data_IF_241958881861
#
_entry.id   IF_241958881861
#
_cell.length_a   1.000
_cell.length_b   1.000
_cell.length_c   1.000
_cell.angle_alpha   90.00
_cell.angle_beta   90.00
_cell.angle_gamma   90.00
#
_symmetry.space_group_name_H-M   'P 1'
#
loop_
_entity.id
_entity.type
_entity.pdbx_description
1 polymer ?
#
# COMPACT_ATOMS: atom_id res chain seq x y z
N UNK A 1 0.53 19.06 -13.54
CA UNK A 1 -0.28 17.74 -12.45
C UNK A 1 0.32 17.85 -10.64
N UNK A 2 1.77 16.96 -11.34
CA UNK A 2 2.35 17.05 -9.90
C UNK A 2 3.05 18.34 -9.19
N UNK A 3 2.87 19.53 -9.79
CA UNK A 3 3.41 20.74 -9.50
C UNK A 3 2.55 21.33 -8.80
N UNK A 4 1.14 21.20 -9.50
CA UNK A 4 -0.74 21.63 -9.12
C UNK A 4 -0.62 20.86 -7.71
N UNK A 5 -0.58 19.73 -7.70
CA UNK A 5 -0.30 18.93 -6.40
C UNK A 5 0.03 19.65 -5.02
N UNK A 6 1.44 19.67 -5.94
CA UNK A 6 2.51 20.30 -4.20
C UNK A 6 1.96 21.68 -3.94
N UNK A 7 1.59 22.49 -5.09
CA UNK A 7 0.63 23.88 -4.48
C UNK A 7 -0.62 23.77 -3.80
N UNK A 8 -1.36 22.86 -4.32
CA UNK A 8 -2.32 22.63 -3.93
C UNK A 8 -1.91 22.37 -2.24
N UNK A 9 -1.29 21.53 -2.03
CA UNK A 9 -0.46 21.08 -0.11
C UNK A 9 -0.43 21.79 0.57
N UNK A 10 0.31 23.13 -0.25
CA UNK A 10 1.28 24.43 0.51
C UNK A 10 0.33 25.57 0.49
N UNK A 11 -1.24 25.82 -0.28
CA UNK A 11 -2.11 26.55 -0.04
C UNK A 11 -3.05 25.67 0.65
N UNK A 12 -3.63 25.00 1.08
CA UNK A 12 -4.93 24.05 1.34
C UNK A 12 -4.64 23.82 3.52
N UNK A 13 -3.20 23.04 3.65
CA UNK A 13 -2.81 22.54 4.84
C UNK A 13 -2.48 24.23 5.84
N UNK A 14 -2.29 24.89 5.76
CA UNK A 14 -1.93 26.02 6.82
C UNK A 14 -3.50 26.38 7.17
N UNK A 15 -4.60 26.25 6.00
CA UNK A 15 -5.82 26.71 6.42
C UNK A 15 -6.85 25.68 7.16
N UNK A 16 -6.00 24.20 7.60
CA UNK A 16 -7.21 23.29 8.38
C UNK A 16 -6.44 22.30 8.89
N UNK A 17 -5.84 23.22 9.97
CA UNK A 17 -4.79 22.52 10.96
C UNK A 17 -5.67 22.18 12.27
N UNK A 18 -5.32 21.07 12.29
CA UNK A 18 -6.47 20.18 13.47
C UNK A 18 -7.54 19.40 13.07
N UNK A 19 -7.63 20.27 11.64
CA UNK A 19 -9.29 19.56 10.94
C UNK A 19 -9.21 18.28 10.19
N UNK A 20 -10.38 17.57 9.97
CA UNK A 20 -10.66 16.38 8.74
C UNK A 20 -10.82 17.33 7.35
N UNK A 21 -10.24 16.94 6.23
CA UNK A 21 -10.54 17.38 5.11
C UNK A 21 -10.95 16.28 4.39
N UNK A 22 -12.02 16.71 3.57
CA UNK A 22 -12.65 16.08 2.29
C UNK A 22 -12.00 15.99 0.99
N UNK A 23 -10.96 15.71 0.32
CA UNK A 23 -10.50 16.40 -1.45
C UNK A 23 -11.09 14.86 -2.01
N UNK A 24 -12.13 15.47 -3.49
CA UNK A 24 -12.79 15.21 -4.07
C UNK A 24 -12.55 15.05 -5.44
N UNK A 25 -12.01 14.39 -6.05
CA UNK A 25 -11.15 14.74 -7.52
C UNK A 25 -11.04 13.44 -8.42
N UNK A 26 -10.37 13.27 -9.54
CA UNK A 26 -10.23 12.22 -9.98
C UNK A 26 -9.26 11.59 -9.88
N UNK A 27 -9.10 10.43 -10.34
CA UNK A 27 -7.92 9.32 -10.29
C UNK A 27 -6.48 9.64 -10.65
N UNK A 28 -6.12 10.75 -11.82
CA UNK A 28 -5.06 11.28 -12.07
C UNK A 28 -4.46 12.37 -10.90
N UNK A 29 -5.58 13.06 -10.99
CA UNK A 29 -5.31 14.00 -9.95
C UNK A 29 -4.71 13.67 -8.20
N UNK A 30 -5.78 12.72 -7.83
CA UNK A 30 -5.50 11.88 -6.48
C UNK A 30 -4.12 11.19 -6.32
N UNK A 31 -3.90 10.48 -7.33
CA UNK A 31 -2.85 9.93 -7.81
C UNK A 31 -1.24 11.32 -7.20
N UNK A 32 -1.46 11.82 -7.97
CA UNK A 32 -0.57 13.32 -8.24
C UNK A 32 -0.70 13.77 -6.45
N UNK A 33 -1.66 13.66 -5.96
CA UNK A 33 -1.72 14.38 -4.33
C UNK A 33 -1.37 13.73 -3.76
N UNK A 34 -1.33 12.07 -3.40
CA UNK A 34 -1.00 11.16 -2.95
C UNK A 34 0.53 11.08 -2.97
N UNK A 35 1.07 11.14 -4.19
CA UNK A 35 2.45 10.90 -4.88
C UNK A 35 3.63 11.92 -4.31
N UNK A 36 2.92 13.27 -4.04
CA UNK A 36 3.40 14.36 -4.18
C UNK A 36 3.04 14.80 -2.14
N UNK A 37 2.68 14.32 -1.45
CA UNK A 37 2.33 14.39 -0.23
C UNK A 37 3.20 12.96 0.38
N UNK A 38 3.26 11.92 -0.35
CA UNK A 38 4.35 11.35 0.41
C UNK A 38 5.78 11.03 -0.21
N UNK A 39 6.55 11.99 -1.28
CA UNK A 39 7.09 12.43 -1.62
C UNK A 39 8.11 11.12 -2.75
N UNK A 40 6.25 10.27 -2.74
CA UNK A 40 6.90 9.25 -4.05
C UNK A 40 7.05 10.12 -5.98
N UNK A 41 8.22 9.92 -6.45
CA UNK A 41 8.70 10.15 -7.84
C UNK A 41 8.09 9.44 -8.64
N UNK A 42 7.18 10.88 -9.74
CA UNK A 42 6.52 11.25 -10.49
C UNK A 42 6.95 9.64 -11.81
N UNK A 43 7.74 9.48 -11.32
CA UNK A 43 8.16 8.34 -12.43
C UNK A 43 7.14 6.78 -12.16
N UNK A 44 7.00 6.72 -11.40
CA UNK A 44 5.88 5.39 -10.66
C UNK A 44 4.38 6.07 -10.31
N UNK A 45 4.08 6.60 -11.35
CA UNK A 45 2.18 6.82 -11.22
C UNK A 45 1.89 5.66 -11.60
N UNK A 46 2.00 4.92 -12.24
CA UNK A 46 1.29 3.71 -12.75
C UNK A 46 1.36 2.84 -11.41
N UNK A 47 2.65 2.99 -10.46
CA UNK A 47 2.55 2.34 -9.39
C UNK A 47 1.22 1.98 -8.37
N UNK A 48 0.93 2.95 -8.12
CA UNK A 48 -0.68 3.37 -7.55
C UNK A 48 -1.71 3.48 -8.55
N UNK A 49 -2.90 2.57 -7.73
CA UNK A 49 -3.81 2.40 -7.74
C UNK A 49 -4.90 3.65 -7.68
N UNK A 50 -5.72 4.34 -8.26
CA UNK A 50 -6.95 4.54 -7.54
C UNK A 50 -8.49 4.10 -8.55
N UNK A 51 -9.57 3.77 -7.66
CA UNK A 51 -10.48 3.04 -7.88
C UNK A 51 -11.61 4.10 -7.95
N UNK A 52 -12.67 4.28 -9.20
CA UNK A 52 -13.88 4.89 -8.64
C UNK A 52 -14.58 4.49 -7.57
N UNK A 53 -14.44 5.93 -6.56
CA UNK A 53 -15.33 5.73 -5.14
C UNK A 53 -14.02 5.26 -4.24
N UNK A 54 -12.81 4.75 -4.64
CA UNK A 54 -11.70 4.60 -3.59
C UNK A 54 -11.42 5.43 -2.62
N UNK A 55 -11.14 5.39 -1.59
CA UNK A 55 -10.92 6.34 -0.05
C UNK A 55 -9.29 5.98 0.03
N UNK A 56 -8.96 7.35 0.04
CA UNK A 56 -7.41 7.06 0.60
C UNK A 56 -7.10 8.19 1.57
N UNK A 57 -6.65 8.11 2.65
CA UNK A 57 -6.59 9.02 3.75
C UNK A 57 -4.99 8.93 4.17
N UNK A 58 -4.74 10.28 3.98
CA UNK A 58 -3.47 10.80 4.72
C UNK A 58 -3.20 11.88 5.73
N UNK A 59 -2.22 11.35 7.21
CA UNK A 59 -2.29 12.22 7.87
C UNK A 59 -1.35 13.32 7.74
N UNK A 60 -1.31 14.47 7.92
CA UNK A 60 -0.20 15.58 8.52
C UNK A 60 0.15 15.86 9.44
N UNK A 61 1.20 15.39 9.84
CA UNK A 61 2.41 16.14 11.07
C UNK A 61 2.84 17.68 10.49
N UNK A 62 3.60 18.28 11.38
CA UNK A 62 4.23 19.48 10.95
C UNK A 62 5.83 18.42 10.32
N UNK A 63 6.21 17.55 10.71
CA UNK A 63 7.16 17.11 10.44
C UNK A 63 7.39 16.01 9.65
N UNK A 64 6.03 15.04 9.11
CA UNK A 64 5.93 13.90 8.42
C UNK A 64 4.76 13.71 7.68
N UNK A 65 4.42 13.00 6.81
CA UNK A 65 3.01 12.96 5.87
C UNK A 65 3.31 11.51 5.98
N UNK A 66 2.02 10.82 6.46
CA UNK A 66 1.44 9.20 6.63
C UNK A 66 0.41 8.62 5.81
N UNK A 67 0.80 8.01 4.78
CA UNK A 67 -0.14 7.25 4.02
C UNK A 67 -0.62 6.20 4.74
N UNK A 68 -2.23 6.72 5.53
CA UNK A 68 -2.56 5.60 6.75
C UNK A 68 -3.82 4.75 6.21
N UNK A 69 -4.36 5.11 4.71
CA UNK A 69 -5.30 3.84 4.07
C UNK A 69 -5.09 4.63 2.58
N UNK A 70 -4.97 3.89 1.50
CA UNK A 70 -5.15 3.44 0.06
C UNK A 70 -6.20 3.07 -0.82
N UNK A 71 -6.91 3.68 -1.77
CA UNK A 71 -7.87 3.52 -2.44
C UNK A 71 -8.38 2.44 -2.04
N UNK A 72 -9.48 2.57 -0.68
CA UNK A 72 -10.25 1.89 -0.10
C UNK A 72 -11.12 1.52 -0.17
N UNK A 73 -11.91 0.26 -0.86
CA UNK A 73 -13.40 0.00 -1.82
C UNK A 73 -14.56 -0.62 -0.95
N UNK A 74 -14.09 -1.23 0.05
CA UNK A 74 -14.53 -2.23 0.84
C UNK A 74 -16.38 -1.54 1.24
N UNK A 75 -16.64 -0.22 1.63
CA UNK A 75 -18.01 0.39 1.01
C UNK A 75 -18.53 -0.19 0.10
N UNK A 76 -17.99 0.06 -1.36
CA UNK A 76 -18.41 -0.69 -2.48
C UNK A 76 -19.40 -1.89 -2.40
N UNK A 77 -18.77 -2.77 -1.40
CA UNK A 77 -18.74 -4.44 -1.01
C UNK A 77 -18.07 -5.36 -1.95
N UNK A 78 -16.42 -4.55 -2.25
CA UNK A 78 -15.92 -5.00 -2.87
C UNK A 78 -14.53 -5.51 -1.70
N UNK A 79 -13.39 -6.94 -2.34
CA UNK A 79 -12.80 -7.36 -1.21
C UNK A 79 -11.64 -6.93 -1.26
N UNK A 80 -11.56 -6.48 -2.76
CA UNK A 80 -10.19 -5.22 -2.92
C UNK A 80 -10.73 -4.74 -4.33
N UNK A 81 -9.79 -3.65 -4.39
CA UNK A 81 -9.97 -2.48 -5.51
C UNK A 81 -10.22 -2.95 -6.99
N UNK A 82 -11.13 -3.19 -8.00
CA UNK A 82 -10.95 -3.67 -8.73
C UNK A 82 -10.04 -3.61 -9.63
N UNK A 83 -9.50 -4.73 -10.13
CA UNK A 83 -8.33 -4.34 -11.82
C UNK A 83 -8.59 -3.67 -12.64
N UNK A 84 -8.17 -3.16 -13.57
CA UNK A 84 -8.78 -3.33 -15.19
C UNK A 84 -8.82 -4.24 -15.83
N UNK A 85 -9.16 -4.78 -16.65
CA UNK A 85 -9.80 -6.74 -17.50
C UNK A 85 -8.25 -6.68 -18.11
N UNK A 86 -8.00 -7.68 -18.28
CA UNK A 86 -7.06 -8.24 -18.62
C UNK A 86 -5.55 -7.77 -18.30
N UNK A 87 -5.07 -8.08 -16.77
CA UNK A 87 -4.24 -7.38 -16.22
C UNK A 87 -2.67 -8.58 -15.86
N UNK A 88 -1.66 -8.24 -16.22
CA UNK A 88 -1.23 -9.20 -15.79
C UNK A 88 0.14 -8.34 -14.73
N UNK A 89 1.24 -8.98 -14.43
CA UNK A 89 2.38 -8.23 -13.26
C UNK A 89 1.82 -8.56 -12.12
N UNK A 90 2.46 -7.58 -10.90
CA UNK A 90 2.48 -7.92 -9.59
C UNK A 90 1.18 -6.71 -8.83
N UNK A 91 0.73 -6.91 -8.38
CA UNK A 91 -0.26 -6.46 -6.92
C UNK A 91 0.37 -6.87 -5.50
N UNK A 92 0.83 -5.62 -4.88
CA UNK A 92 0.91 -5.46 -3.64
C UNK A 92 0.13 -4.92 -2.54
N UNK A 93 -0.39 -5.89 -1.67
CA UNK A 93 -1.27 -5.32 -0.72
C UNK A 93 -0.28 -4.86 0.71
N UNK A 94 -0.61 -3.91 1.40
CA UNK A 94 0.39 -3.11 1.81
C UNK A 94 -0.11 -3.24 3.44
N UNK A 95 0.14 -4.14 4.23
CA UNK A 95 -0.18 -3.95 5.76
C UNK A 95 0.62 -3.84 6.95
N UNK A 96 0.75 -2.32 7.25
CA UNK A 96 1.53 -2.10 8.62
C UNK A 96 1.49 -3.16 9.90
N UNK A 97 2.64 -3.12 10.17
CA UNK A 97 2.61 -4.26 11.34
C UNK A 97 2.07 -3.92 12.99
N UNK A 98 1.60 -2.30 12.99
CA UNK A 98 1.01 -1.74 13.50
C UNK A 98 -0.82 -1.83 13.56
N UNK A 99 -0.65 -2.71 13.04
CA UNK A 99 -2.45 -2.73 12.44
C UNK A 99 -3.14 -3.15 13.57
N UNK A 100 -4.19 -2.92 14.51
CA UNK A 100 -4.58 -3.73 15.65
C UNK A 100 -5.94 -4.20 15.52
N UNK A 101 -6.16 -4.38 14.23
CA UNK A 101 -7.94 -4.87 14.40
C UNK A 101 -7.68 -5.86 12.71
N UNK A 102 -7.09 -6.86 13.11
CA UNK A 102 -6.33 -8.15 12.16
C UNK A 102 -7.60 -9.08 11.71
N UNK A 103 -8.64 -9.09 12.57
CA UNK A 103 -10.01 -10.03 12.18
C UNK A 103 -10.69 -9.60 11.19
N UNK A 104 -11.41 -8.24 10.75
CA UNK A 104 -11.77 -7.87 9.72
C UNK A 104 -10.75 -8.32 8.60
N UNK A 105 -9.63 -8.03 8.12
CA UNK A 105 -8.58 -8.29 7.72
C UNK A 105 -8.52 -9.77 6.99
N UNK A 106 -8.03 -10.23 8.00
CA UNK A 106 -8.26 -11.60 7.59
C UNK A 106 -9.27 -12.19 7.03
N UNK A 107 -10.50 -11.87 7.42
CA UNK A 107 -11.86 -12.19 6.73
C UNK A 107 -11.65 -12.16 4.92
N UNK A 108 -11.03 -10.69 4.80
CA UNK A 108 -11.17 -10.22 3.34
C UNK A 108 -10.17 -11.10 2.72
N UNK A 109 -8.87 -10.83 3.56
CA UNK A 109 -7.39 -11.93 2.71
C UNK A 109 -7.89 -13.66 2.42
N UNK A 110 -8.56 -14.05 3.22
CA UNK A 110 -9.03 -15.66 3.17
C UNK A 110 -10.11 -15.59 1.89
N UNK A 111 -10.77 -14.36 1.40
CA UNK A 111 -11.24 -14.57 0.07
C UNK A 111 -10.29 -14.38 -1.56
N UNK A 112 -8.85 -14.23 -0.70
CA UNK A 112 -8.13 -13.67 -1.60
C UNK A 112 -7.12 -14.96 -2.28
N UNK A 113 -6.70 -15.20 -3.34
CA UNK A 113 -5.20 -15.89 -3.81
C UNK A 113 -4.58 -14.71 -3.32
N UNK A 114 -3.67 -15.20 -2.33
CA UNK A 114 -2.24 -14.59 -1.71
C UNK A 114 -0.88 -15.75 -2.51
N UNK A 115 0.17 -15.43 -3.37
CA UNK A 115 0.84 -16.11 -3.85
C UNK A 115 2.36 -16.16 -3.20
N UNK A 116 2.23 -15.23 -2.17
CA UNK A 116 3.48 -14.63 -1.69
C UNK A 116 3.61 -13.45 -0.35
N UNK A 117 3.94 -13.47 0.74
CA UNK A 117 4.39 -12.84 1.90
C UNK A 117 5.34 -12.69 2.22
N UNK A 118 5.56 -11.32 2.15
CA UNK A 118 6.83 -10.85 2.66
C UNK A 118 7.08 -9.93 3.96
N UNK A 119 7.78 -10.20 5.23
CA UNK A 119 7.47 -9.88 6.05
C UNK A 119 8.81 -9.04 6.99
N UNK A 120 9.04 -8.31 7.55
CA UNK A 120 10.44 -7.46 8.01
C UNK A 120 10.73 -8.36 9.31
N UNK A 121 11.65 -8.68 9.42
CA UNK A 121 12.45 -9.25 10.83
C UNK A 121 11.98 -8.58 12.41
N UNK A 122 11.24 -7.36 12.45
CA UNK A 122 10.93 -7.47 12.98
C UNK A 122 9.09 -8.71 14.13
N UNK A 123 9.70 -8.33 15.47
CA UNK A 123 8.74 -9.30 16.22
C UNK A 123 7.34 -9.25 15.73
N UNK A 124 6.61 -7.55 15.88
CA UNK A 124 5.36 -7.13 15.69
C UNK A 124 5.12 -7.80 14.16
N UNK A 125 6.17 -7.52 13.10
CA UNK A 125 5.58 -7.96 11.62
C UNK A 125 5.65 -9.63 11.25
N UNK A 126 6.40 -10.35 12.12
CA UNK A 126 6.44 -11.42 12.33
C UNK A 126 5.15 -12.19 13.01
N UNK A 127 4.75 -11.40 13.97
CA UNK A 127 3.64 -11.79 14.33
C UNK A 127 1.92 -11.83 14.06
N UNK A 128 2.48 -10.64 13.29
CA UNK A 128 1.09 -10.32 12.54
C UNK A 128 1.12 -11.03 10.95
N UNK A 129 2.19 -11.24 10.24
CA UNK A 129 2.70 -12.24 9.26
C UNK A 129 1.63 -13.91 10.04
N UNK A 130 2.08 -14.36 10.81
CA UNK A 130 1.86 -16.04 11.85
C UNK A 130 0.90 -16.11 12.06
N UNK A 131 0.22 -14.92 12.88
CA UNK A 131 -1.39 -14.38 13.28
C UNK A 131 -2.23 -14.84 11.82
N UNK A 132 -2.16 -14.01 10.55
CA UNK A 132 -3.03 -13.91 9.07
C UNK A 132 -2.28 -15.08 7.94
N UNK A 133 -1.44 -16.04 8.45
CA UNK A 133 -0.82 -17.28 7.69
C UNK A 133 -1.23 -18.39 8.19
N UNK A 134 -1.34 -19.01 9.72
CA UNK A 134 -1.96 -19.76 10.34
C UNK A 134 -3.60 -20.59 9.73
N UNK A 135 -4.11 -19.41 9.68
CA UNK A 135 -5.93 -19.87 8.87
C UNK A 135 -5.94 -19.76 7.98
N UNK A 136 -4.58 -20.18 7.08
CA UNK A 136 -5.00 -19.89 5.45
C UNK A 136 -4.71 -21.40 4.86
N UNK A 137 -5.98 -21.76 3.67
CA UNK A 137 -5.69 -22.85 3.15
C UNK A 137 -4.88 -23.47 2.04
N UNK A 138 -3.34 -22.09 1.52
CA UNK A 138 -2.65 -22.56 1.03
C UNK A 138 -0.96 -22.24 1.92
N UNK A 139 0.16 -23.04 1.85
CA UNK A 139 1.68 -22.32 2.33
C UNK A 139 1.63 -20.97 1.56
N UNK A 140 1.93 -19.88 2.02
CA UNK A 140 2.63 -18.96 1.78
C UNK A 140 4.23 -18.93 1.02
N UNK A 141 4.94 -18.70 0.80
CA UNK A 141 6.16 -18.29 0.63
C UNK A 141 6.54 -17.14 1.24
N UNK A 142 6.63 -17.48 2.62
CA UNK A 142 7.43 -16.48 3.65
C UNK A 142 8.58 -16.14 3.47
N UNK A 143 9.00 -14.62 3.25
CA UNK A 143 10.26 -14.24 2.91
C UNK A 143 10.49 -12.91 4.37
N UNK A 144 11.14 -13.60 5.52
CA UNK A 144 11.67 -12.73 6.59
C UNK A 144 12.95 -11.87 5.87
N UNK A 145 12.77 -10.63 5.94
CA UNK A 145 13.79 -9.42 5.66
C UNK A 145 14.27 -8.68 6.78
N UNK A 146 15.47 -9.29 7.30
CA UNK A 146 16.60 -8.03 7.70
C UNK A 146 16.18 -6.74 7.29
N UNK A 147 16.26 -5.85 8.24
CA UNK A 147 15.11 -4.20 7.75
C UNK A 147 16.25 -4.09 6.97
N UNK A 148 17.47 -4.15 7.06
CA UNK A 148 18.67 -3.09 6.43
C UNK A 148 18.81 -3.84 5.01
N UNK A 149 18.05 -4.94 4.69
CA UNK A 149 17.98 -6.00 3.33
C UNK A 149 16.73 -5.66 2.73
N UNK A 150 15.50 -5.61 3.59
CA UNK A 150 13.87 -5.24 3.19
C UNK A 150 13.74 -4.60 1.65
N UNK A 151 14.35 -3.31 1.73
CA UNK A 151 14.13 -2.43 0.33
C UNK A 151 15.17 -3.20 -0.67
N UNK A 152 16.57 -3.95 -0.71
CA UNK A 152 16.73 -4.57 -2.16
C UNK A 152 16.30 -5.93 -2.15
N UNK A 153 16.34 -6.52 -1.07
CA UNK A 153 15.51 -7.93 -1.72
C UNK A 153 14.24 -7.83 -1.71
N UNK A 154 13.09 -7.03 -1.67
CA UNK A 154 11.97 -6.27 -1.99
C UNK A 154 11.98 -6.14 -3.45
N UNK A 155 12.78 -4.76 -3.85
CA UNK A 155 13.48 -4.82 -5.41
C UNK A 155 13.47 -6.02 -6.18
N UNK A 156 14.50 -7.06 -5.38
CA UNK A 156 14.54 -8.12 -6.20
C UNK A 156 13.31 -9.02 -6.58
N UNK A 157 12.71 -9.17 -5.43
CA UNK A 157 11.63 -10.30 -5.49
C UNK A 157 10.64 -9.59 -6.31
N UNK A 158 10.31 -8.28 -6.16
CA UNK A 158 9.54 -7.60 -7.52
C UNK A 158 9.63 -8.04 -8.54
N UNK A 159 11.07 -7.84 -9.14
CA UNK A 159 11.80 -7.75 -10.35
C UNK A 159 11.56 -9.26 -10.69
N UNK A 160 11.88 -10.13 -9.64
CA UNK A 160 11.79 -11.94 -10.36
C UNK A 160 10.28 -11.99 -10.36
N UNK A 161 9.83 -11.54 -9.59
CA UNK A 161 7.82 -12.13 -9.78
C UNK A 161 7.47 -11.36 -11.18
N UNK A 162 7.46 -10.07 -11.43
CA UNK A 162 7.28 -9.64 -12.29
C UNK A 162 8.05 -10.27 -13.52
N UNK A 163 8.53 -10.60 -13.68
CA UNK A 163 9.30 -11.15 -14.82
C UNK A 163 8.33 -12.52 -14.67
N UNK A 164 8.71 -13.51 -13.86
CA UNK A 164 8.08 -14.80 -14.03
C UNK A 164 6.47 -15.12 -14.07
N UNK A 165 5.79 -14.21 -13.24
CA UNK A 165 4.53 -14.24 -13.66
C UNK A 165 3.49 -14.03 -14.92
N UNK A 166 3.63 -14.81 -15.58
CA UNK A 166 2.82 -15.02 -17.19
C UNK A 166 1.15 -14.08 -16.88
N UNK A 167 0.89 -14.03 -15.24
CA UNK A 167 -0.30 -13.63 -15.28
C UNK A 167 -0.84 -12.56 -13.64
N UNK A 168 -1.61 -11.93 -13.29
CA UNK A 168 -1.41 -11.30 -12.43
C UNK A 168 -1.30 -12.30 -11.23
N UNK A 169 -0.02 -11.35 -9.89
CA UNK A 169 0.39 -12.15 -8.66
C UNK A 169 0.06 -11.22 -8.17
N UNK A 170 -0.70 -11.66 -6.75
CA UNK A 170 -0.73 -10.70 -5.70
C UNK A 170 0.19 -10.88 -3.94
N UNK A 171 0.86 -10.22 -3.86
CA UNK A 171 1.93 -9.88 -2.80
C UNK A 171 1.47 -9.69 -1.46
N UNK A 172 1.67 -10.06 0.14
CA UNK A 172 0.65 -9.20 0.90
C UNK A 172 2.66 -8.99 1.33
N UNK A 173 2.73 -7.54 1.79
CA UNK A 173 3.97 -6.96 2.04
C UNK A 173 3.36 -6.35 3.97
N UNK A 174 4.23 -7.46 4.69
CA UNK A 174 3.87 -6.68 6.33
C UNK A 174 5.31 -6.27 6.80
N UNK A 175 5.35 -5.04 7.12
CA UNK A 175 6.77 -4.02 7.81
C UNK A 175 5.78 -2.89 8.77
N UNK A 176 6.54 -2.45 9.52
CA UNK A 176 6.69 -1.30 10.20
C UNK A 176 6.11 -0.37 9.15
N UNK A 177 4.77 0.90 9.42
CA UNK A 177 5.01 1.92 8.89
C UNK A 177 5.66 2.93 7.77
N UNK A 178 6.55 2.89 9.12
CA UNK A 178 7.69 4.26 8.25
C UNK A 178 8.46 3.17 7.49
N UNK A 179 8.67 1.60 7.33
CA UNK A 179 9.16 1.13 6.40
C UNK A 179 8.66 1.08 4.79
N UNK A 180 7.03 0.93 5.19
CA UNK A 180 6.47 1.02 3.85
C UNK A 180 6.65 2.47 3.43
N UNK A 181 6.34 3.32 4.08
CA UNK A 181 6.54 4.71 3.66
C UNK A 181 8.08 4.95 2.99
N UNK A 182 9.14 4.95 3.47
CA UNK A 182 10.23 4.74 2.88
C UNK A 182 10.74 4.30 1.55
N UNK A 183 9.72 2.84 1.38
CA UNK A 183 9.27 1.75 0.57
C UNK A 183 9.05 2.89 -0.64
N UNK A 184 7.50 3.28 -0.86
CA UNK A 184 6.73 3.77 -1.64
C UNK A 184 7.14 5.04 -2.37
N UNK A 185 8.66 5.93 -1.17
CA UNK A 185 9.76 6.87 -1.91
C UNK A 185 10.43 6.40 -3.13
N UNK A 186 10.62 5.24 -2.80
CA UNK A 186 12.06 4.74 -4.06
C UNK A 186 11.06 4.16 -4.99
N UNK A 187 9.84 3.73 -5.12
CA UNK A 187 9.15 2.99 -5.94
C UNK A 187 8.62 3.64 -7.07
#
# INVERSE_FOLDING_TARGET
MYEQARQFWQAVLPHHVGETIAVVSHGGTIKALISTAIEMNCTHFHALQQSNGGISALEFSPDRVQLTAMNITAHLGEVLPKLKDGKLGLRLILLPAQTTALAPIQTRLDQLAIDFCIASETIQSQAVAEALLRSRPQPIVHLPIADTNFLQTWHRTIHCQSQQCPNLCTGLVIAEAEQIQTLLQQV
#
